data_IF_601702844986
#
_entry.id   IF_601702844986
#
_cell.length_a   1.000
_cell.length_b   1.000
_cell.length_c   1.000
_cell.angle_alpha   90.00
_cell.angle_beta   90.00
_cell.angle_gamma   90.00
#
_symmetry.space_group_name_H-M   'P 1'
#
loop_
_entity.id
_entity.type
_entity.pdbx_description
1 polymer ?
#
# COMPACT_ATOMS: atom_id res chain seq x y z
N UNK A 1 16.22 26.38 -4.17
CA UNK A 1 17.15 26.46 -4.47
C UNK A 1 17.87 25.06 -3.42
N UNK A 2 17.38 25.30 -1.99
CA UNK A 2 18.03 24.70 -1.24
C UNK A 2 17.78 22.96 -1.13
N UNK A 3 16.39 23.03 -1.38
CA UNK A 3 15.88 21.58 -1.09
C UNK A 3 15.81 21.19 -2.35
N UNK A 4 16.41 21.53 -3.50
CA UNK A 4 16.23 20.92 -4.51
C UNK A 4 17.87 20.55 -4.78
N UNK A 5 18.62 21.21 -4.09
CA UNK A 5 20.45 20.56 -4.04
C UNK A 5 20.74 19.47 -3.21
N UNK A 6 19.46 18.81 -1.88
CA UNK A 6 19.23 17.66 -1.16
C UNK A 6 18.49 16.88 -2.15
N UNK A 7 17.53 16.95 -2.64
CA UNK A 7 16.96 15.98 -3.39
C UNK A 7 18.17 15.20 -4.51
N UNK A 8 18.95 16.53 -5.31
CA UNK A 8 19.84 15.70 -6.51
C UNK A 8 21.02 15.40 -5.53
N UNK A 9 21.41 15.74 -4.64
CA UNK A 9 22.14 14.65 -3.60
C UNK A 9 21.62 13.30 -3.35
N UNK A 10 20.61 13.49 -2.83
CA UNK A 10 20.51 11.79 -2.48
C UNK A 10 20.38 11.04 -3.85
N UNK A 11 19.61 11.81 -4.49
CA UNK A 11 19.66 10.69 -5.97
C UNK A 11 21.49 10.33 -6.39
N UNK A 12 22.29 11.00 -6.19
CA UNK A 12 23.67 11.10 -6.78
C UNK A 12 24.36 10.05 -6.01
N UNK A 13 23.84 9.92 -4.61
CA UNK A 13 24.71 9.03 -3.52
C UNK A 13 24.01 7.92 -4.04
N UNK A 14 22.52 7.70 -4.20
CA UNK A 14 22.30 6.56 -4.56
C UNK A 14 23.13 6.02 -5.94
N UNK A 15 22.90 6.76 -7.22
CA UNK A 15 23.57 6.34 -8.38
C UNK A 15 24.89 6.08 -8.50
N UNK A 16 25.49 7.46 -7.33
CA UNK A 16 26.93 6.67 -6.88
C UNK A 16 27.32 5.12 -6.73
N UNK A 17 26.45 4.27 -5.75
CA UNK A 17 26.58 3.67 -5.18
C UNK A 17 26.01 2.24 -6.10
N UNK A 18 24.79 2.53 -6.80
CA UNK A 18 24.73 1.54 -7.86
C UNK A 18 25.90 1.37 -8.59
N UNK A 19 26.54 2.43 -9.51
CA UNK A 19 27.65 2.55 -9.89
C UNK A 19 28.92 1.68 -9.98
N UNK A 20 29.39 2.33 -8.18
CA UNK A 20 30.35 1.54 -7.68
C UNK A 20 29.48 -0.11 -7.60
N UNK A 21 28.76 -0.49 -7.13
CA UNK A 21 28.27 -2.06 -7.05
C UNK A 21 28.81 -2.58 -8.98
N UNK A 22 28.05 -1.82 -9.81
CA UNK A 22 28.24 -2.51 -11.44
C UNK A 22 29.64 -2.63 -11.44
N UNK A 23 30.45 -1.63 -11.05
CA UNK A 23 31.91 -1.59 -11.89
C UNK A 23 32.46 -2.90 -10.20
N UNK A 24 32.24 -2.81 -9.63
CA UNK A 24 32.87 -4.21 -8.58
C UNK A 24 32.40 -5.71 -9.31
N UNK A 25 31.03 -5.68 -9.23
CA UNK A 25 30.46 -6.77 -10.51
C UNK A 25 31.37 -6.76 -11.36
N UNK A 26 31.50 -6.53 -12.33
CA UNK A 26 32.31 -5.95 -13.68
C UNK A 26 33.78 -6.67 -13.16
N UNK A 27 34.51 -6.07 -12.16
CA UNK A 27 35.78 -5.78 -12.22
C UNK A 27 35.63 -7.79 -11.65
N UNK A 28 34.92 -8.11 -10.36
CA UNK A 28 34.96 -9.68 -9.52
C UNK A 28 35.10 -10.35 -10.85
N UNK A 29 34.10 -10.11 -12.24
CA UNK A 29 34.09 -11.09 -13.03
C UNK A 29 34.70 -11.61 -14.10
N UNK A 30 36.12 -10.16 -13.78
CA UNK A 30 36.69 -10.40 -15.32
C UNK A 30 37.36 -11.81 -15.09
N UNK A 31 37.54 -12.71 -16.72
CA UNK A 31 37.92 -13.83 -16.55
C UNK A 31 39.82 -13.94 -16.53
N UNK A 32 40.16 -12.52 -16.36
CA UNK A 32 41.92 -12.43 -15.96
C UNK A 32 41.84 -13.16 -14.41
N UNK A 33 40.69 -12.54 -13.76
CA UNK A 33 40.82 -12.75 -12.32
C UNK A 33 40.15 -14.43 -12.26
N UNK A 34 40.17 -15.35 -12.80
CA UNK A 34 39.96 -16.84 -12.85
C UNK A 34 40.88 -17.33 -12.98
N UNK A 35 41.80 -16.71 -13.24
CA UNK A 35 43.24 -17.38 -13.19
C UNK A 35 44.40 -17.47 -12.25
N UNK A 36 43.64 -16.25 -11.09
CA UNK A 36 44.25 -16.02 -9.80
C UNK A 36 42.95 -16.68 -8.73
N UNK A 37 43.30 -17.79 -8.23
CA UNK A 37 41.98 -18.14 -6.96
C UNK A 37 42.33 -17.92 -5.69
N UNK A 38 41.43 -16.24 -6.03
CA UNK A 38 41.57 -15.74 -4.57
C UNK A 38 39.88 -15.64 -4.22
N UNK A 39 39.51 -15.55 -3.32
CA UNK A 39 38.24 -15.27 -2.86
C UNK A 39 37.67 -14.05 -2.58
N UNK A 40 38.81 -13.27 -2.56
CA UNK A 40 38.41 -11.58 -2.67
C UNK A 40 37.67 -10.88 -3.48
N UNK A 41 38.26 -11.90 -4.85
CA UNK A 41 37.33 -11.73 -6.28
C UNK A 41 35.68 -12.20 -6.24
N UNK A 42 35.16 -13.46 -5.44
CA UNK A 42 34.16 -13.56 -5.35
C UNK A 42 33.40 -12.54 -4.63
N UNK A 43 33.70 -12.24 -4.02
CA UNK A 43 32.97 -12.09 -2.16
C UNK A 43 32.80 -9.97 -3.37
N UNK A 44 34.43 -9.72 -3.78
CA UNK A 44 33.42 -8.44 -4.84
C UNK A 44 32.90 -8.19 -5.55
N UNK A 45 32.71 -9.57 -6.24
CA UNK A 45 31.59 -9.80 -7.48
C UNK A 45 30.42 -9.66 -6.81
N UNK A 46 30.28 -10.58 -5.57
CA UNK A 46 29.01 -10.97 -4.84
C UNK A 46 28.76 -9.36 -4.21
N UNK A 47 29.22 -8.57 -3.97
CA UNK A 47 29.12 -7.33 -2.66
C UNK A 47 28.82 -6.50 -4.08
N UNK A 48 29.25 -6.58 -5.12
CA UNK A 48 28.66 -5.54 -7.03
C UNK A 48 27.64 -6.17 -7.25
N UNK A 49 27.60 -7.45 -7.40
CA UNK A 49 26.07 -7.62 -7.63
C UNK A 49 24.65 -7.28 -6.50
N UNK A 50 24.72 -7.65 -5.90
CA UNK A 50 23.72 -7.20 -4.18
C UNK A 50 23.25 -5.57 -4.01
N UNK A 51 24.81 -5.13 -4.21
CA UNK A 51 25.06 -3.54 -4.26
C UNK A 51 24.20 -3.16 -5.55
N UNK A 52 24.33 -2.88 -6.79
CA UNK A 52 24.16 -2.64 -8.11
C UNK A 52 22.45 -2.83 -8.04
N UNK A 53 22.02 -4.08 -7.58
CA UNK A 53 20.40 -4.66 -7.61
C UNK A 53 19.68 -3.51 -6.47
N UNK A 54 20.62 -3.18 -5.37
CA UNK A 54 19.47 -2.56 -4.20
C UNK A 54 19.52 -1.12 -4.52
N UNK A 55 20.62 -0.55 -4.66
CA UNK A 55 20.57 1.07 -5.85
C UNK A 55 19.73 1.05 -6.79
N UNK A 56 19.55 0.24 -7.90
CA UNK A 56 18.51 0.32 -9.05
C UNK A 56 17.05 -0.02 -8.60
N UNK A 57 16.99 -1.24 -7.84
CA UNK A 57 15.31 -0.92 -6.84
C UNK A 57 14.62 0.12 -6.27
N UNK A 58 15.72 1.01 -6.34
CA UNK A 58 14.91 2.18 -5.94
C UNK A 58 14.34 2.87 -6.48
N UNK A 59 14.44 3.08 -7.65
CA UNK A 59 13.85 3.91 -8.46
C UNK A 59 13.04 3.49 -9.72
N UNK A 60 12.77 2.03 -9.49
CA UNK A 60 11.85 1.27 -10.31
C UNK A 60 10.76 0.91 -10.02
N UNK A 61 9.78 1.07 -10.48
CA UNK A 61 8.21 0.42 -10.13
C UNK A 61 8.42 -1.11 -10.42
N UNK A 62 7.97 -1.90 -9.58
CA UNK A 62 8.08 -3.20 -9.89
C UNK A 62 7.07 -3.85 -10.89
N UNK A 63 6.92 -5.01 -11.57
CA UNK A 63 6.03 -5.14 -12.53
C UNK A 63 5.29 -5.76 -11.70
N UNK A 64 3.73 -5.93 -12.28
CA UNK A 64 2.56 -6.83 -11.52
C UNK A 64 2.92 -8.36 -11.90
N UNK A 65 3.55 -8.70 -12.60
CA UNK A 65 4.51 -10.12 -12.57
C UNK A 65 3.25 -11.17 -12.30
N UNK A 66 2.08 -11.18 -12.39
CA UNK A 66 1.04 -12.23 -12.03
C UNK A 66 0.74 -13.46 -12.36
N UNK A 67 1.29 -14.18 -11.84
CA UNK A 67 1.47 -16.08 -12.13
C UNK A 67 -0.09 -15.94 -12.76
N UNK A 68 -0.01 -16.93 -14.03
CA UNK A 68 -1.67 -17.67 -14.70
C UNK A 68 -2.63 -18.22 -13.29
N UNK A 69 -3.75 -17.43 -13.29
CA UNK A 69 -4.76 -17.74 -12.30
C UNK A 69 -5.14 -19.53 -12.73
N UNK A 70 -5.48 -20.61 -11.34
CA UNK A 70 -5.97 -21.70 -11.70
C UNK A 70 -7.02 -21.17 -12.32
N UNK A 71 -8.21 -21.78 -12.87
CA UNK A 71 -10.02 -21.47 -12.96
C UNK A 71 -10.03 -22.95 -12.58
N UNK A 72 -11.79 -23.21 -12.62
CA UNK A 72 -13.00 -23.81 -12.80
C UNK A 72 -12.94 -24.84 -13.68
N UNK A 73 -11.96 -24.48 -14.89
CA UNK A 73 -12.36 -25.34 -16.11
C UNK A 73 -11.08 -25.96 -16.45
N UNK A 74 -9.95 -26.09 -15.29
CA UNK A 74 -8.90 -27.01 -15.25
C UNK A 74 -7.87 -26.55 -16.38
N UNK A 75 -7.66 -25.25 -17.03
CA UNK A 75 -6.90 -24.60 -17.57
C UNK A 75 -6.34 -23.48 -16.30
N UNK A 76 -5.27 -22.86 -16.83
CA UNK A 76 -4.40 -22.23 -16.44
C UNK A 76 -4.28 -20.59 -17.16
N UNK A 77 -5.04 -19.90 -16.51
CA UNK A 77 -5.16 -18.31 -17.51
C UNK A 77 -4.07 -17.20 -17.02
N UNK A 78 -3.95 -16.59 -18.53
CA UNK A 78 -2.86 -15.51 -18.22
C UNK A 78 -3.59 -14.33 -17.32
N UNK A 79 -3.04 -13.41 -16.75
CA UNK A 79 -3.08 -12.28 -16.15
C UNK A 79 -2.65 -11.26 -17.28
N UNK A 80 -3.65 -10.38 -17.19
CA UNK A 80 -3.35 -9.03 -18.18
C UNK A 80 -3.93 -7.85 -16.99
N UNK A 81 -3.20 -6.60 -16.95
CA UNK A 81 -3.81 -5.28 -16.34
C UNK A 81 -4.11 -4.43 -17.51
N UNK A 82 -5.41 -3.64 -17.86
CA UNK A 82 -6.04 -3.00 -18.22
C UNK A 82 -5.99 -1.72 -17.85
N UNK A 83 -5.45 -0.48 -18.17
CA UNK A 83 -6.16 1.06 -17.08
C UNK A 83 -7.41 1.38 -17.48
N UNK A 84 -8.33 0.83 -16.16
CA UNK A 84 -10.15 1.70 -16.85
C UNK A 84 -9.72 2.85 -16.85
N UNK A 85 -9.51 3.25 -15.82
CA UNK A 85 -9.58 5.14 -15.36
C UNK A 85 -8.08 5.89 -14.99
N UNK A 86 -7.70 6.96 -16.49
CA UNK A 86 -6.50 7.12 -16.37
C UNK A 86 -6.18 8.08 -15.29
N UNK A 87 -5.60 8.89 -14.69
CA UNK A 87 -5.49 10.03 -13.55
C UNK A 87 -4.06 10.81 -13.53
N UNK A 88 -3.64 11.84 -13.19
CA UNK A 88 -2.27 12.13 -13.32
C UNK A 88 -1.86 11.75 -11.64
N UNK A 89 -2.45 11.17 -10.67
CA UNK A 89 -1.86 10.97 -9.75
C UNK A 89 -2.11 9.50 -9.17
N UNK A 90 -2.73 8.67 -10.03
CA UNK A 90 -3.24 7.33 -9.93
C UNK A 90 -4.15 6.66 -10.54
N UNK A 91 -4.20 5.78 -11.10
CA UNK A 91 -4.93 4.91 -11.96
C UNK A 91 -5.96 3.96 -11.70
N UNK A 92 -7.25 3.65 -12.03
CA UNK A 92 -8.09 2.21 -11.86
C UNK A 92 -7.58 1.18 -12.45
N UNK A 93 -6.71 0.23 -12.11
CA UNK A 93 -6.37 -0.79 -13.05
C UNK A 93 -7.44 -1.95 -12.43
N UNK A 94 -7.38 -2.76 -13.62
CA UNK A 94 -8.54 -4.05 -13.81
C UNK A 94 -7.19 -5.05 -14.06
N UNK A 95 -7.18 -6.34 -13.29
CA UNK A 95 -6.90 -7.44 -13.41
C UNK A 95 -7.54 -8.36 -14.44
N UNK A 96 -7.48 -8.10 -15.84
CA UNK A 96 -8.17 -9.20 -16.99
C UNK A 96 -7.71 -10.83 -16.96
N UNK A 97 -8.54 -11.36 -16.90
CA UNK A 97 -8.57 -13.13 -16.88
C UNK A 97 -8.71 -13.19 -18.35
N UNK A 98 -8.44 -13.50 -19.18
CA UNK A 98 -9.00 -13.51 -20.73
C UNK A 98 -9.22 -15.49 -20.37
N UNK A 99 -10.85 -15.63 -21.17
CA UNK A 99 -10.89 -17.16 -21.22
C UNK A 99 -11.65 -17.65 -20.15
N UNK A 100 -11.50 -16.93 -19.15
CA UNK A 100 -12.45 -17.18 -17.79
C UNK A 100 -13.77 -17.08 -17.84
N UNK A 101 -14.69 -17.03 -17.27
CA UNK A 101 -15.83 -16.55 -16.37
C UNK A 101 -15.61 -15.47 -15.48
N UNK A 102 -16.36 -14.55 -15.31
CA UNK A 102 -16.04 -13.18 -14.46
C UNK A 102 -17.02 -13.60 -13.21
N UNK A 103 -15.52 -13.57 -12.06
CA UNK A 103 -16.50 -13.94 -11.06
C UNK A 103 -17.45 -12.86 -10.40
N UNK A 104 -18.59 -13.60 -9.64
CA UNK A 104 -19.54 -12.60 -9.06
C UNK A 104 -19.17 -11.62 -8.34
N UNK A 105 -18.19 -11.78 -7.64
CA UNK A 105 -17.69 -10.85 -6.61
C UNK A 105 -16.51 -9.65 -7.17
N UNK A 106 -17.60 -8.30 -7.55
CA UNK A 106 -17.21 -7.30 -7.85
C UNK A 106 -15.65 -6.55 -7.04
N UNK A 107 -14.53 -6.59 -7.14
CA UNK A 107 -13.21 -6.05 -5.72
C UNK A 107 -12.86 -4.51 -6.81
N UNK A 108 -12.93 -3.77 -5.61
CA UNK A 108 -11.93 -2.47 -5.52
C UNK A 108 -11.31 -2.96 -4.65
N UNK A 109 -9.81 -3.18 -5.31
CA UNK A 109 -8.54 -2.99 -3.96
C UNK A 109 -7.93 -1.55 -3.82
N UNK A 110 -7.88 -0.60 -2.42
CA UNK A 110 -7.29 0.43 -2.62
C UNK A 110 -6.50 0.11 -1.83
N UNK A 111 -5.23 0.62 -2.35
CA UNK A 111 -3.88 0.30 -2.23
C UNK A 111 -2.95 1.19 -1.79
N UNK A 112 -2.49 1.14 -0.88
CA UNK A 112 -1.66 2.29 0.14
C UNK A 112 -0.92 3.37 -0.66
N UNK A 113 -1.12 4.34 0.02
CA UNK A 113 -0.11 5.12 -0.89
C UNK A 113 0.85 5.64 0.16
N UNK A 114 1.75 4.76 0.51
CA UNK A 114 2.74 5.35 1.96
C UNK A 114 4.48 4.54 1.55
N UNK A 115 4.52 5.29 0.62
CA UNK A 115 5.79 5.39 0.11
C UNK A 115 6.64 4.27 -0.96
N UNK A 116 5.58 2.75 -1.25
CA UNK A 116 5.51 2.39 -2.05
C UNK A 116 4.77 1.93 -2.95
N UNK A 117 5.00 1.49 -3.97
CA UNK A 117 4.01 0.98 -5.21
C UNK A 117 2.72 0.61 -4.53
N UNK A 118 1.61 -0.04 -5.59
CA UNK A 118 0.81 -0.49 -4.81
C UNK A 118 0.88 -2.18 -5.37
N UNK A 119 1.79 -2.50 -5.96
CA UNK A 119 2.69 -4.05 -6.23
C UNK A 119 2.66 -4.40 -5.11
N UNK A 120 3.46 -3.54 -3.40
CA UNK A 120 3.20 -3.86 -2.29
C UNK A 120 1.88 -5.08 -2.02
N UNK A 121 1.18 -4.64 -2.50
CA UNK A 121 -0.30 -5.76 -2.57
C UNK A 121 -0.24 -6.88 -3.48
N UNK A 122 0.83 -7.48 -4.44
CA UNK A 122 0.63 -8.39 -5.17
C UNK A 122 -0.11 -10.06 -4.73
N UNK A 123 0.64 -10.00 -3.03
CA UNK A 123 0.39 -11.26 -3.03
C UNK A 123 -0.98 -11.27 -2.57
N UNK A 124 -1.66 -10.07 -2.05
CA UNK A 124 -3.11 -10.06 -1.99
C UNK A 124 -3.71 -10.17 -3.00
N UNK A 125 -3.48 -9.81 -4.06
CA UNK A 125 -3.80 -9.63 -5.58
C UNK A 125 -4.00 -11.02 -6.34
N UNK A 126 -3.09 -11.92 -6.41
CA UNK A 126 -2.50 -13.05 -6.61
C UNK A 126 -4.01 -13.92 -5.86
N UNK A 127 -3.90 -13.76 -4.38
CA UNK A 127 -4.83 -14.40 -3.42
C UNK A 127 -6.29 -14.15 -4.04
N UNK A 128 -6.57 -12.91 -4.43
CA UNK A 128 -7.85 -13.01 -4.51
C UNK A 128 -8.90 -13.21 -5.89
N UNK A 129 -8.03 -13.04 -7.06
CA UNK A 129 -7.96 -13.38 -8.39
C UNK A 129 -8.85 -14.68 -8.95
N UNK A 130 -8.09 -15.78 -7.81
CA UNK A 130 -9.51 -16.68 -7.95
C UNK A 130 -11.07 -16.72 -7.93
N UNK A 131 -11.17 -15.74 -7.11
CA UNK A 131 -12.91 -15.39 -6.42
C UNK A 131 -13.42 -14.38 -6.88
N UNK A 132 -12.32 -13.02 -7.24
CA UNK A 132 -13.18 -11.98 -7.23
C UNK A 132 -12.33 -11.32 -9.13
N UNK A 133 -13.31 -10.68 -9.58
CA UNK A 133 -13.49 -9.49 -10.77
C UNK A 133 -12.68 -8.09 -10.00
N UNK A 134 -11.22 -7.98 -10.23
CA UNK A 134 -10.67 -7.33 -9.40
C UNK A 134 -9.75 -6.03 -10.09
N UNK A 135 -10.43 -5.10 -9.15
CA UNK A 135 -9.78 -3.94 -9.21
C UNK A 135 -9.00 -3.04 -8.52
N UNK A 136 -7.87 -2.11 -8.88
CA UNK A 136 -6.98 -1.77 -7.78
C UNK A 136 -6.69 -0.36 -8.10
N UNK A 137 -6.62 0.45 -7.09
CA UNK A 137 -5.92 1.97 -7.42
C UNK A 137 -3.98 1.37 -7.30
N UNK A 138 -3.81 2.39 -8.57
CA UNK A 138 -2.49 2.26 -8.75
C UNK A 138 -1.39 3.42 -8.69
N UNK A 139 -1.04 3.74 -7.68
CA UNK A 139 -0.66 5.33 -7.50
C UNK A 139 0.87 5.66 -8.14
N UNK A 140 1.15 6.44 -9.02
CA UNK A 140 1.95 7.50 -9.59
C UNK A 140 2.78 7.73 -8.85
N UNK A 141 3.89 7.88 -8.93
CA UNK A 141 5.20 8.35 -8.45
C UNK A 141 5.26 10.14 -8.85
N UNK A 142 5.17 10.83 -7.59
CA UNK A 142 5.26 11.81 -7.78
C UNK A 142 6.35 12.82 -8.54
N UNK A 143 7.14 12.33 -8.05
CA UNK A 143 8.51 12.94 -8.70
C UNK A 143 8.44 12.70 -10.51
N UNK A 144 7.87 12.17 -10.63
CA UNK A 144 7.62 11.89 -12.19
C UNK A 144 6.00 12.47 -12.23
N UNK A 145 5.40 12.90 -12.22
CA UNK A 145 3.92 14.21 -12.12
C UNK A 145 4.90 15.79 -12.54
N UNK A 146 4.32 16.22 -13.68
CA UNK A 146 5.00 17.69 -13.61
C UNK A 146 3.66 18.53 -12.81
N UNK A 147 4.63 19.85 -12.04
CA UNK A 147 4.20 20.54 -11.12
C UNK A 147 2.49 21.40 -12.02
N UNK A 148 2.40 21.08 -13.19
CA UNK A 148 1.42 21.67 -14.51
C UNK A 148 -0.20 20.97 -13.94
N UNK A 149 0.00 19.45 -13.25
CA UNK A 149 -0.76 18.61 -13.26
C UNK A 149 -1.56 18.99 -11.70
N UNK A 150 -1.03 19.76 -11.10
CA UNK A 150 -2.03 20.61 -10.29
C UNK A 150 -0.84 19.67 -8.96
N UNK A 151 -2.17 20.06 -7.27
CA UNK A 151 -1.90 19.59 -6.35
C UNK A 151 -2.35 18.18 -5.87
N UNK A 152 -2.58 17.55 -5.15
CA UNK A 152 -2.71 15.83 -4.74
C UNK A 152 -2.68 16.11 -3.38
N UNK A 153 -3.96 16.31 -2.50
CA UNK A 153 -3.48 16.05 -1.19
C UNK A 153 -4.80 15.17 -0.69
N UNK A 154 -4.79 14.61 0.75
CA UNK A 154 -5.92 13.89 1.11
C UNK A 154 -7.57 13.82 1.02
N UNK A 155 -7.74 15.63 0.20
CA UNK A 155 -9.28 15.63 -0.17
C UNK A 155 -9.28 15.60 -1.94
N UNK A 156 -8.18 15.75 -2.44
CA UNK A 156 -7.96 15.08 -3.78
C UNK A 156 -8.08 13.60 -3.92
N UNK A 157 -7.26 12.60 -3.10
CA UNK A 157 -7.26 11.16 -2.81
C UNK A 157 -8.71 10.80 -2.66
N UNK A 158 -9.22 11.48 -1.32
CA UNK A 158 -11.10 10.94 -1.25
C UNK A 158 -11.72 10.89 -2.56
N UNK A 159 -12.01 12.31 -3.23
CA UNK A 159 -12.66 12.32 -4.36
C UNK A 159 -11.70 11.10 -5.17
N UNK A 160 -10.86 10.78 -5.84
CA UNK A 160 -10.59 9.98 -6.66
C UNK A 160 -11.22 8.39 -6.53
N UNK A 161 -11.35 7.84 -4.99
CA UNK A 161 -11.86 6.99 -4.77
C UNK A 161 -13.36 7.27 -4.93
N UNK A 162 -14.05 8.60 -4.82
CA UNK A 162 -15.40 8.47 -5.21
C UNK A 162 -15.74 8.49 -6.24
N UNK A 163 -14.61 9.13 -6.99
CA UNK A 163 -14.76 8.77 -9.05
C UNK A 163 -14.54 7.00 -9.15
N UNK A 164 -13.89 6.58 -8.52
CA UNK A 164 -13.52 5.19 -8.73
C UNK A 164 -14.56 4.37 -8.31
N UNK A 165 -15.13 4.24 -7.26
CA UNK A 165 -16.20 3.56 -6.81
C UNK A 165 -17.73 3.95 -7.68
N UNK A 166 -18.06 5.33 -8.08
CA UNK A 166 -19.04 5.76 -8.77
C UNK A 166 -18.74 4.84 -10.02
N UNK A 167 -17.04 4.96 -10.94
CA UNK A 167 -17.32 4.42 -11.78
C UNK A 167 -17.72 2.95 -11.96
N UNK A 168 -17.35 2.10 -11.26
CA UNK A 168 -17.01 0.70 -10.39
C UNK A 168 -18.85 0.41 -10.82
N UNK A 169 -19.59 1.24 -9.52
CA UNK A 169 -20.87 0.96 -9.58
C UNK A 169 -21.03 0.23 -8.26
N UNK A 170 -22.88 0.35 -7.92
CA UNK A 170 -22.95 -0.03 -6.59
C UNK A 170 -23.10 -1.92 -6.52
N UNK A 171 -22.34 -2.59 -7.09
CA UNK A 171 -22.12 -3.86 -6.65
C UNK A 171 -20.80 -4.47 -6.65
N UNK A 172 -19.85 -3.23 -6.27
CA UNK A 172 -18.66 -3.37 -6.08
C UNK A 172 -18.38 -3.77 -4.58
N UNK A 173 -17.64 -4.50 -4.33
CA UNK A 173 -17.11 -4.15 -2.77
C UNK A 173 -15.87 -3.79 -2.62
N UNK A 174 -15.44 -3.06 -1.81
CA UNK A 174 -14.56 -2.57 -1.56
C UNK A 174 -13.55 -3.00 -0.50
N UNK A 175 -12.10 -2.96 -0.35
CA UNK A 175 -11.18 -3.30 0.51
C UNK A 175 -10.31 -2.50 0.74
N UNK A 176 -9.92 -1.37 1.66
CA UNK A 176 -8.46 -0.70 2.22
C UNK A 176 -7.82 -1.09 3.08
N UNK A 177 -6.92 -1.10 2.35
CA UNK A 177 -5.25 -1.95 3.32
C UNK A 177 -4.47 -0.16 4.02
N UNK A 178 -4.35 -0.33 5.38
CA UNK A 178 -3.26 -0.07 5.91
C UNK A 178 -4.07 1.69 5.33
N UNK A 179 -3.18 2.69 5.28
CA UNK A 179 -3.25 4.00 5.17
C UNK A 179 -4.36 4.97 4.38
N UNK A 180 -5.06 3.94 3.58
CA UNK A 180 -6.13 4.67 2.80
C UNK A 180 -7.59 4.23 3.77
N UNK A 181 -7.55 3.51 4.18
CA UNK A 181 -9.08 2.95 4.82
C UNK A 181 -9.51 4.38 5.46
N UNK A 182 -9.01 5.78 6.30
CA UNK A 182 -9.87 6.62 7.04
C UNK A 182 -10.48 7.54 5.72
N UNK A 183 -9.84 7.56 4.85
CA UNK A 183 -10.12 8.03 3.47
C UNK A 183 -11.06 7.40 2.64
N UNK A 184 -11.41 6.11 2.36
CA UNK A 184 -11.69 5.29 1.99
C UNK A 184 -13.71 5.39 2.65
N UNK A 185 -13.43 5.17 3.98
CA UNK A 185 -14.27 5.40 4.73
C UNK A 185 -15.27 6.91 4.60
N UNK A 186 -14.03 7.96 4.30
CA UNK A 186 -14.94 9.37 4.19
C UNK A 186 -15.36 9.24 2.67
N UNK A 187 -14.66 8.57 1.53
CA UNK A 187 -15.53 8.42 0.17
C UNK A 187 -16.75 7.92 0.19
N UNK A 188 -16.56 6.98 1.18
CA UNK A 188 -18.17 6.30 1.27
C UNK A 188 -19.16 6.70 1.66
N UNK A 189 -18.78 7.48 3.05
CA UNK A 189 -19.51 8.71 3.59
C UNK A 189 -20.17 9.70 2.65
N UNK A 190 -18.87 10.10 1.77
CA UNK A 190 -19.45 11.06 0.84
C UNK A 190 -20.43 11.16 -0.33
N UNK A 191 -20.43 9.86 -1.10
CA UNK A 191 -20.92 8.98 -2.16
C UNK A 191 -22.28 8.86 -1.01
N UNK A 192 -22.64 8.47 0.37
CA UNK A 192 -24.04 8.19 0.86
C UNK A 192 -24.71 9.82 0.86
N UNK A 193 -24.09 10.70 1.00
CA UNK A 193 -24.96 11.76 0.53
C UNK A 193 -24.94 12.62 -0.83
N UNK A 194 -24.27 12.42 -1.28
CA UNK A 194 -23.91 13.06 -2.81
C UNK A 194 -25.09 12.42 -3.95
N UNK A 195 -24.31 10.67 -3.97
CA UNK A 195 -24.91 9.76 -4.90
C UNK A 195 -25.18 8.32 -4.49
N UNK A 196 -25.77 8.28 -3.34
CA UNK A 196 -26.89 7.23 -2.64
C UNK A 196 -26.43 5.99 -3.34
N UNK A 197 -26.87 5.98 -4.76
CA UNK A 197 -27.14 4.92 -5.65
C UNK A 197 -25.39 4.83 -6.41
N UNK A 198 -24.70 4.83 -5.89
CA UNK A 198 -23.24 5.10 -6.58
C UNK A 198 -22.46 4.13 -5.52
N UNK A 199 -22.64 3.72 -3.91
CA UNK A 199 -21.81 3.14 -3.23
C UNK A 199 -21.94 1.84 -3.28
N UNK A 200 -20.70 1.60 -2.49
CA UNK A 200 -20.47 0.18 -2.94
C UNK A 200 -21.42 -0.69 -1.97
N UNK A 201 -21.22 -2.08 -2.00
CA UNK A 201 -22.26 -2.89 -1.49
C UNK A 201 -21.47 -3.04 0.10
N UNK A 202 -20.46 -3.58 0.34
CA UNK A 202 -19.43 -3.54 1.82
C UNK A 202 -18.34 -2.96 1.14
N UNK A 203 -17.34 -2.36 2.77
CA UNK A 203 -16.20 -1.88 3.07
C UNK A 203 -15.70 -2.77 3.59
N UNK A 204 -14.70 -2.98 3.64
CA UNK A 204 -13.61 -3.53 4.79
C UNK A 204 -12.23 -2.58 4.52
N UNK A 205 -12.01 -2.38 6.03
CA UNK A 205 -11.32 -1.59 6.37
C UNK A 205 -9.87 -2.50 7.10
N UNK A 206 -8.58 -2.45 6.61
CA UNK A 206 -7.79 -3.63 6.87
C UNK A 206 -6.94 -2.76 7.62
N UNK A 207 -6.35 -3.08 8.76
CA UNK A 207 -5.00 -2.02 9.77
C UNK A 207 -5.20 -1.11 9.72
N UNK A 208 -6.07 -0.12 9.56
CA UNK A 208 -5.91 1.45 9.35
C UNK A 208 -6.15 2.75 10.34
N UNK A 209 -5.68 3.59 10.46
CA UNK A 209 -5.64 4.48 11.49
C UNK A 209 -6.80 5.48 11.46
N UNK A 210 -8.11 4.57 11.97
CA UNK A 210 -9.04 5.62 11.72
C UNK A 210 -9.66 6.32 13.19
N UNK A 211 -8.98 5.69 13.94
CA UNK A 211 -8.71 6.40 15.67
C UNK A 211 -6.98 6.36 15.67
N UNK A 212 -6.10 7.15 15.52
CA UNK A 212 -4.71 7.25 15.72
C UNK A 212 -4.53 7.25 16.97
N UNK A 213 -5.38 7.65 17.92
CA UNK A 213 -5.38 7.75 19.22
C UNK A 213 -6.13 7.17 19.94
N UNK A 214 -6.67 5.95 19.67
CA UNK A 214 -6.92 4.57 20.12
C UNK A 214 -5.98 4.24 20.85
N UNK A 215 -5.28 3.51 20.52
CA UNK A 215 -3.79 3.00 20.97
C UNK A 215 -2.78 3.93 20.45
N UNK A 216 -1.44 3.81 21.22
CA UNK A 216 -0.71 4.71 20.68
C UNK A 216 0.23 3.44 20.08
N UNK A 217 1.19 4.35 19.19
CA UNK A 217 2.10 3.05 18.62
C UNK A 217 3.44 4.01 18.40
N UNK A 218 4.63 3.62 17.94
CA UNK A 218 5.62 4.57 17.67
C UNK A 218 5.31 5.29 16.27
N UNK A 219 4.39 5.17 15.04
CA UNK A 219 3.97 6.01 14.24
C UNK A 219 3.32 6.99 14.61
N UNK A 220 2.36 6.97 15.97
CA UNK A 220 1.27 7.64 16.47
C UNK A 220 2.13 8.78 17.47
N UNK A 221 3.08 8.22 18.44
CA UNK A 221 4.13 9.04 19.13
C UNK A 221 5.11 9.60 18.10
N UNK A 222 5.78 9.40 17.21
CA UNK A 222 6.44 9.89 16.73
C UNK A 222 5.66 11.53 15.87
N UNK A 223 4.16 11.17 14.89
CA UNK A 223 3.70 12.00 14.64
C UNK A 223 3.02 13.40 16.36
N UNK A 224 3.10 12.88 17.19
CA UNK A 224 2.49 14.12 18.48
C UNK A 224 3.96 14.58 18.77
N UNK A 225 4.96 13.94 18.85
CA UNK A 225 6.12 14.53 19.01
C UNK A 225 6.73 15.96 18.29
N UNK A 226 6.68 15.77 17.23
CA UNK A 226 7.03 16.60 15.83
C UNK A 226 5.99 17.36 15.22
N UNK A 227 6.43 18.95 15.30
CA UNK A 227 5.79 19.75 15.20
C UNK A 227 5.23 19.90 12.66
N UNK A 228 4.59 20.17 12.65
CA UNK A 228 3.76 20.59 11.44
C UNK A 228 5.47 21.25 10.80
N UNK A 229 6.11 22.43 11.38
CA UNK A 229 6.71 23.22 10.82
C UNK A 229 8.54 22.49 10.42
N UNK A 230 8.67 21.38 11.62
CA UNK A 230 9.49 20.44 11.51
C UNK A 230 9.28 19.60 10.30
N UNK A 231 8.56 19.20 10.16
CA UNK A 231 7.68 17.93 9.60
C UNK A 231 8.39 18.57 7.73
N UNK A 232 7.88 20.03 8.09
CA UNK A 232 7.78 20.78 6.33
C UNK A 232 9.40 21.18 6.10
N UNK A 233 10.05 21.43 7.12
CA UNK A 233 11.53 21.46 7.02
C UNK A 233 12.22 20.36 6.99
N UNK A 234 12.16 19.63 7.43
CA UNK A 234 12.77 18.41 7.93
C UNK A 234 12.67 17.09 6.84
N UNK A 235 11.44 16.84 6.11
CA UNK A 235 11.09 15.87 5.33
C UNK A 235 10.37 16.40 3.97
N UNK A 236 10.37 17.15 3.66
CA UNK A 236 10.00 17.91 2.10
C UNK A 236 11.02 18.41 1.40
N UNK A 237 10.92 17.44 0.30
CA UNK A 237 11.85 18.12 -0.60
C UNK A 237 11.12 18.95 -1.79
N UNK A 238 12.31 19.64 -2.57
CA UNK A 238 11.85 19.69 -4.27
C UNK A 238 12.35 18.87 -5.34
N UNK A 239 12.00 17.93 -5.83
CA UNK A 239 12.01 17.29 -7.23
C UNK A 239 13.24 17.94 -7.91
N UNK A 240 14.24 17.19 -7.90
CA UNK A 240 15.35 17.97 -8.63
C UNK A 240 15.25 17.42 -10.53
N UNK A 241 16.47 17.80 -10.88
CA UNK A 241 16.29 18.29 -12.69
C UNK A 241 16.35 16.90 -13.67
N UNK A 242 16.32 15.81 -12.77
CA UNK A 242 16.44 14.53 -13.68
C UNK A 242 14.75 14.18 -13.97
N UNK A 243 13.51 14.56 -13.14
CA UNK A 243 12.83 13.82 -13.34
C UNK A 243 11.38 14.74 -14.23
N UNK A 244 10.89 14.71 -14.62
CA UNK A 244 9.22 15.44 -15.42
C UNK A 244 8.42 16.19 -13.95
N UNK A 245 8.37 15.75 -12.75
CA UNK A 245 7.95 16.85 -11.61
C UNK A 245 8.87 17.55 -11.34
N UNK A 246 10.28 17.92 -12.27
CA UNK A 246 10.99 19.15 -11.12
C UNK A 246 10.58 20.34 -10.79
N UNK A 247 10.92 20.77 -9.31
CA UNK A 247 10.00 21.64 -8.79
C UNK A 247 9.12 21.76 -7.85
N UNK A 248 8.62 20.26 -7.99
CA UNK A 248 7.05 19.91 -7.26
C UNK A 248 7.88 19.49 -5.82
N UNK A 249 6.81 20.22 -4.79
CA UNK A 249 7.35 19.08 -3.56
C UNK A 249 7.24 17.80 -2.83
N UNK A 250 7.78 17.53 -2.67
CA UNK A 250 7.30 15.73 -2.31
C UNK A 250 7.87 15.52 -0.87
N UNK A 251 7.30 14.61 0.05
CA UNK A 251 8.30 13.71 0.97
C UNK A 251 9.04 12.19 0.28
N UNK A 252 9.85 12.46 0.02
CA UNK A 252 10.90 11.33 -0.86
C UNK A 252 10.90 10.13 -0.60
N UNK A 253 10.88 9.21 -1.43
CA UNK A 253 10.27 7.74 -0.95
C UNK A 253 11.40 7.38 -0.49
N UNK A 254 12.83 8.01 -0.96
CA UNK A 254 14.23 7.50 -0.72
C UNK A 254 14.46 7.82 0.90
N UNK A 255 14.24 8.91 1.23
CA UNK A 255 14.18 9.51 2.44
C UNK A 255 13.33 8.89 3.52
N UNK A 256 11.83 8.24 3.51
CA UNK A 256 10.67 7.30 3.52
C UNK A 256 11.82 5.76 4.27
N UNK A 257 12.60 5.94 2.84
CA UNK A 257 13.29 3.77 2.88
C UNK A 257 14.56 4.39 3.96
N UNK A 258 14.91 5.26 3.92
CA UNK A 258 16.08 5.31 5.29
C UNK A 258 15.27 5.58 6.23
N UNK A 259 14.35 5.58 6.73
CA UNK A 259 13.66 5.61 8.42
C UNK A 259 13.28 4.44 7.93
N UNK A 260 13.11 3.27 7.31
CA UNK A 260 12.30 2.21 7.72
C UNK A 260 13.77 1.23 7.86
N UNK A 261 14.79 1.46 7.27
CA UNK A 261 15.65 0.84 7.03
C UNK A 261 16.37 0.81 8.76
N UNK A 262 16.46 2.39 9.12
CA UNK A 262 17.26 3.02 10.17
C UNK A 262 16.54 2.03 11.18
N UNK A 263 14.79 1.99 11.53
CA UNK A 263 14.36 1.40 12.45
C UNK A 263 14.90 -0.27 12.60
N UNK A 264 15.38 -0.89 11.73
CA UNK A 264 15.60 -2.15 11.99
C UNK A 264 17.07 -2.61 11.24
N UNK A 265 18.10 -1.26 11.73
CA UNK A 265 19.06 -1.77 11.10
C UNK A 265 20.34 -3.17 10.65
N UNK A 266 20.23 -3.43 12.55
CA UNK A 266 20.70 -4.98 12.54
C UNK A 266 20.14 -5.96 11.67
N UNK A 267 18.72 -5.95 11.29
CA UNK A 267 18.35 -6.88 10.54
C UNK A 267 18.56 -6.87 9.36
N UNK A 268 18.61 -5.76 8.50
CA UNK A 268 19.03 -5.20 7.43
C UNK A 268 20.37 -5.71 7.14
N UNK A 269 20.83 -4.99 7.60
CA UNK A 269 22.44 -5.19 7.62
C UNK A 269 22.96 -6.94 7.55
N UNK A 270 22.21 -7.68 8.50
CA UNK A 270 22.68 -9.25 8.73
C UNK A 270 21.93 -9.70 7.19
N UNK A 271 20.56 -9.35 6.50
CA UNK A 271 20.33 -9.63 5.58
C UNK A 271 20.88 -9.52 3.73
N UNK A 272 21.58 -8.59 3.89
CA UNK A 272 22.38 -7.84 3.10
C UNK A 272 23.63 -9.21 3.27
N UNK A 273 24.48 -9.03 4.10
CA UNK A 273 25.34 -9.50 4.47
C UNK A 273 25.36 -11.24 4.40
N UNK A 274 24.64 -12.04 4.54
CA UNK A 274 24.45 -13.39 4.36
C UNK A 274 23.75 -13.34 2.93
N UNK A 275 22.88 -12.19 2.31
CA UNK A 275 22.92 -12.45 0.62
C UNK A 275 24.25 -12.36 -0.16
N UNK A 276 25.30 -11.45 -0.07
CA UNK A 276 26.17 -11.45 -0.01
C UNK A 276 26.94 -12.80 -0.17
N UNK A 277 27.39 -13.28 0.76
CA UNK A 277 27.72 -14.39 1.35
C UNK A 277 27.03 -15.72 0.19
N UNK A 278 25.88 -16.03 0.40
CA UNK A 278 25.18 -16.42 -0.56
C UNK A 278 25.34 -16.61 -2.21
N UNK A 279 25.70 -15.10 -2.70
CA UNK A 279 26.18 -15.14 -4.02
C UNK A 279 27.20 -15.45 -4.31
N UNK A 280 28.54 -15.10 -3.19
CA UNK A 280 29.52 -15.38 -3.49
C UNK A 280 29.89 -17.02 -3.32
N UNK A 281 29.05 -17.87 -2.38
CA UNK A 281 28.90 -19.36 -2.50
C UNK A 281 28.21 -20.29 -3.97
N UNK A 282 27.62 -19.35 -4.65
CA UNK A 282 26.75 -19.34 -5.90
C UNK A 282 25.45 -20.12 -5.38
N UNK A 283 24.80 -19.67 -4.43
CA UNK A 283 23.75 -20.53 -3.35
C UNK A 283 22.72 -19.30 -4.14
N UNK A 284 22.51 -18.15 -4.20
CA UNK A 284 21.63 -17.28 -4.93
C UNK A 284 21.17 -17.54 -5.90
N UNK A 285 19.67 -17.11 -6.46
CA UNK A 285 19.10 -17.42 -7.47
C UNK A 285 18.10 -15.72 -7.36
N UNK A 286 18.03 -15.66 -8.80
CA UNK A 286 17.45 -14.08 -8.91
C UNK A 286 16.21 -14.29 -8.51
N UNK A 287 15.29 -15.37 -8.33
CA UNK A 287 13.75 -15.31 -7.61
C UNK A 287 14.06 -15.85 -6.08
N UNK A 288 14.80 -15.88 -5.73
CA UNK A 288 15.38 -16.38 -3.83
C UNK A 288 13.99 -15.46 -3.02
N UNK A 289 14.18 -16.27 -1.89
CA UNK A 289 13.32 -15.28 -0.68
C UNK A 289 13.92 -14.08 -0.76
N UNK A 290 15.01 -13.73 -0.40
CA UNK A 290 15.97 -12.51 -0.24
C UNK A 290 15.25 -10.95 -1.47
N UNK A 291 15.68 -11.73 -2.65
CA UNK A 291 15.75 -11.04 -3.73
C UNK A 291 13.97 -10.28 -4.34
N UNK A 292 13.12 -11.19 -4.20
CA UNK A 292 11.61 -11.05 -4.23
C UNK A 292 11.29 -10.33 -2.76
N UNK A 293 11.82 -10.42 -1.86
CA UNK A 293 11.25 -9.61 -0.71
C UNK A 293 11.78 -7.91 -0.77
N UNK A 294 13.33 -7.76 -1.05
CA UNK A 294 13.79 -6.67 -1.78
C UNK A 294 13.46 -5.85 -2.42
N UNK A 295 13.07 -7.00 -3.61
CA UNK A 295 12.75 -6.19 -4.81
C UNK A 295 11.25 -5.23 -4.70
N UNK A 296 10.49 -5.39 -3.63
CA UNK A 296 9.90 -4.90 -3.26
C UNK A 296 9.56 -4.09 -2.24
N UNK A 297 10.56 -4.50 -1.07
CA UNK A 297 10.20 -3.49 -0.34
C UNK A 297 11.60 -2.75 -0.37
N UNK A 298 12.55 -2.48 -1.33
CA UNK A 298 13.57 -0.83 -1.76
C UNK A 298 12.41 -0.49 -2.67
N UNK A 299 11.74 -0.72 -3.69
CA UNK A 299 10.66 -0.15 -4.88
C UNK A 299 9.94 0.82 -4.09
N UNK A 300 10.76 2.14 -3.83
CA UNK A 300 9.45 3.38 -2.72
C UNK A 300 9.43 4.63 -4.40
N UNK A 301 8.35 5.37 -4.13
CA UNK A 301 7.65 5.97 -4.62
C UNK A 301 7.75 7.69 -3.96
N UNK A 302 7.84 8.84 -4.47
CA UNK A 302 7.40 9.96 -3.98
C UNK A 302 6.29 10.49 -3.20
N UNK A 303 6.21 10.86 -2.54
CA UNK A 303 4.65 11.41 -2.45
C UNK A 303 4.74 13.11 -2.20
N UNK A 304 3.70 13.38 -3.03
CA UNK A 304 2.95 14.72 -2.86
C UNK A 304 2.90 15.37 -1.22
N UNK A 305 3.85 16.55 -1.07
CA UNK A 305 4.29 17.14 -0.14
C UNK A 305 2.53 17.77 0.65
N UNK A 306 2.15 17.69 -0.07
CA UNK A 306 0.38 18.57 -0.07
C UNK A 306 -0.65 16.93 0.71
N UNK A 307 -0.43 15.67 0.13
CA UNK A 307 -0.61 14.49 0.53
C UNK A 307 -0.39 14.09 1.97
N UNK A 308 0.81 14.00 1.90
CA UNK A 308 2.00 13.83 3.41
C UNK A 308 1.31 14.49 4.35
N UNK A 309 2.03 16.29 4.59
CA UNK A 309 1.45 16.84 5.34
C UNK A 309 0.20 16.96 6.21
N UNK A 310 -0.98 16.81 4.86
CA UNK A 310 -2.27 16.88 5.56
C UNK A 310 -3.34 15.99 5.81
N UNK A 311 -2.32 14.31 5.40
CA UNK A 311 -2.10 13.40 6.58
C UNK A 311 -2.01 13.54 7.63
N UNK A 312 -0.83 13.70 8.22
CA UNK A 312 -0.18 13.89 9.22
C UNK A 312 -1.31 14.67 9.77
N UNK A 313 -1.12 15.92 9.64
CA UNK A 313 -2.07 17.27 10.14
C UNK A 313 -3.31 17.04 10.72
N UNK A 314 -4.26 16.29 9.32
CA UNK A 314 -5.53 15.90 9.48
C UNK A 314 -6.39 14.96 10.16
N UNK A 315 -5.58 13.78 10.17
CA UNK A 315 -5.73 12.64 10.51
C UNK A 315 -5.08 12.18 11.59
N UNK A 316 -3.84 12.52 11.92
CA UNK A 316 -3.02 11.81 12.98
C UNK A 316 -2.97 12.63 14.32
N UNK A 317 -2.67 14.10 13.75
CA UNK A 317 -2.99 15.10 14.70
C UNK A 317 -4.22 15.59 15.29
N UNK A 318 -4.91 16.01 14.42
CA UNK A 318 -6.44 16.59 14.67
C UNK A 318 -7.47 15.38 14.42
N UNK A 319 -7.16 14.26 14.22
CA UNK A 319 -8.09 13.18 14.11
C UNK A 319 -9.23 14.00 12.86
N UNK A 320 -9.32 14.12 12.81
CA UNK A 320 -10.83 14.51 11.42
C UNK A 320 -11.38 13.79 10.84
N UNK A 321 -11.20 12.13 10.67
CA UNK A 321 -12.11 11.49 11.14
C UNK A 321 -12.36 10.26 12.23
N UNK A 322 -11.30 10.62 13.05
CA UNK A 322 -12.26 9.59 14.30
C UNK A 322 -13.20 10.85 15.06
N UNK A 323 -13.00 12.21 14.81
CA UNK A 323 -14.09 13.24 15.33
C UNK A 323 -15.63 13.17 14.36
N UNK A 324 -15.19 12.70 13.17
CA UNK A 324 -16.15 13.05 12.41
C UNK A 324 -16.62 14.34 12.10
N UNK A 325 -15.07 15.25 12.01
CA UNK A 325 -15.07 16.76 11.42
C UNK A 325 -14.47 16.89 10.04
N UNK A 326 -14.11 15.83 9.75
CA UNK A 326 -13.51 15.82 8.16
C UNK A 326 -14.41 16.13 6.99
N UNK A 327 -13.84 17.47 6.00
CA UNK A 327 -14.21 18.31 5.07
C UNK A 327 -13.96 18.13 3.34
N UNK A 328 -14.31 18.00 2.74
CA UNK A 328 -14.04 17.73 1.26
C UNK A 328 -14.59 19.22 0.84
N UNK A 329 -13.44 19.90 -0.13
CA UNK A 329 -14.23 21.23 -0.85
C UNK A 329 -14.35 22.31 0.49
N UNK A 330 -14.27 22.13 2.06
CA UNK A 330 -15.31 22.82 3.06
C UNK A 330 -16.73 22.27 3.19
N UNK A 331 -16.71 20.76 2.63
CA UNK A 331 -18.49 20.27 2.98
C UNK A 331 -18.26 19.48 3.76
N UNK A 332 -18.62 19.23 5.04
CA UNK A 332 -18.71 18.38 5.98
C UNK A 332 -19.06 17.09 5.65
N UNK A 333 -18.10 16.00 5.33
CA UNK A 333 -18.64 14.42 5.09
C UNK A 333 -18.59 13.46 6.51
N UNK A 334 -20.16 13.44 6.49
CA UNK A 334 -20.50 12.63 7.65
C UNK A 334 -20.64 11.13 7.58
N UNK A 335 -19.83 10.50 8.22
CA UNK A 335 -19.59 9.03 8.11
C UNK A 335 -20.69 8.05 8.79
N UNK A 336 -21.72 9.14 9.29
CA UNK A 336 -23.17 8.47 9.64
C UNK A 336 -23.95 8.47 9.14
N UNK A 337 -23.36 9.10 7.52
CA UNK A 337 -24.88 8.93 6.74
C UNK A 337 -24.53 7.45 5.81
N UNK A 338 -23.26 6.66 6.17
CA UNK A 338 -23.41 5.72 5.56
C UNK A 338 -24.31 4.45 6.48
N UNK A 339 -25.51 4.35 5.52
CA UNK A 339 -26.79 3.46 5.86
C UNK A 339 -26.89 2.33 5.50
N UNK A 340 -26.32 2.04 4.26
CA UNK A 340 -26.36 0.90 3.48
C UNK A 340 -25.11 -0.29 3.03
N UNK A 341 -24.47 0.38 3.02
CA UNK A 341 -23.15 0.02 3.17
C UNK A 341 -22.53 -1.01 3.76
N UNK A 342 -22.25 -2.38 3.91
CA UNK A 342 -21.86 -2.97 5.20
C UNK A 342 -20.31 -2.56 5.63
N UNK A 343 -20.00 -2.45 6.87
CA UNK A 343 -18.88 -2.05 7.39
C UNK A 343 -17.93 -3.15 7.89
N UNK A 344 -16.96 -3.78 7.55
CA UNK A 344 -15.89 -4.45 7.93
C UNK A 344 -14.80 -3.99 8.61
N UNK A 345 -14.17 -4.28 9.81
CA UNK A 345 -12.99 -4.20 9.74
C UNK A 345 -12.19 -5.54 10.44
N UNK A 346 -11.14 -5.44 10.19
CA UNK A 346 -9.89 -6.00 10.17
C UNK A 346 -8.53 -5.91 10.98
N UNK A 347 -8.46 -6.13 12.09
CA UNK A 347 -7.07 -5.68 13.24
C UNK A 347 -6.00 -6.98 13.24
N UNK A 348 -4.75 -6.83 13.44
CA UNK A 348 -4.07 -7.53 13.63
C UNK A 348 -3.27 -7.10 14.88
N UNK A 349 -3.28 -8.61 16.31
CA UNK A 349 -3.42 -8.47 17.86
C UNK A 349 -1.68 -8.17 17.53
N UNK A 350 -1.08 -8.10 17.13
CA UNK A 350 0.74 -7.32 17.18
C UNK A 350 1.13 -6.34 16.31
N UNK A 351 -0.18 -5.89 15.86
CA UNK A 351 0.20 -4.60 14.32
C UNK A 351 1.04 -3.61 15.18
N UNK A 352 2.11 -3.49 15.18
CA UNK A 352 2.82 -2.02 15.61
C UNK A 352 2.65 -0.83 15.13
N UNK A 353 2.05 -1.09 13.81
CA UNK A 353 1.60 0.45 12.61
C UNK A 353 0.27 1.22 13.10
N UNK A 354 -0.67 0.20 13.48
CA UNK A 354 -1.97 0.55 13.67
C UNK A 354 -1.95 -0.33 14.45
N UNK A 355 -2.20 0.18 15.61
CA UNK A 355 -2.75 -1.20 16.83
C UNK A 355 -4.10 -1.22 16.86
N UNK A 356 -4.29 -2.62 17.13
CA UNK A 356 -5.72 -2.88 17.64
C UNK A 356 -6.52 -1.67 18.80
N UNK A 357 -7.88 -1.50 17.95
CA UNK A 357 -8.95 0.00 18.48
C UNK A 357 -8.63 0.68 17.19
N UNK A 358 -7.35 1.17 16.83
CA UNK A 358 -7.58 2.23 15.99
C UNK A 358 -8.97 1.92 14.69
N UNK A 359 -8.43 0.62 14.41
CA UNK A 359 -9.06 0.44 12.90
C UNK A 359 -10.61 0.28 13.06
N UNK A 360 -11.13 -0.86 14.04
CA UNK A 360 -12.61 -0.94 14.89
C UNK A 360 -13.30 0.42 15.18
N UNK A 361 -13.01 1.40 15.79
CA UNK A 361 -12.97 3.22 15.62
C UNK A 361 -14.07 3.25 14.66
N UNK A 362 -13.66 3.23 13.43
CA UNK A 362 -14.71 2.87 12.27
C UNK A 362 -15.86 2.92 12.44
N UNK A 363 -16.47 1.45 13.06
CA UNK A 363 -18.26 0.87 13.38
C UNK A 363 -18.88 1.92 14.22
N UNK A 364 -17.68 2.78 15.20
CA UNK A 364 -18.79 3.42 16.13
C UNK A 364 -19.24 4.80 15.51
N UNK A 365 -18.58 5.17 14.37
CA UNK A 365 -18.33 6.38 13.66
C UNK A 365 -19.80 5.72 12.57
N UNK A 366 -19.96 4.92 11.86
CA UNK A 366 -21.06 4.38 11.43
C UNK A 366 -22.60 4.77 12.41
N UNK A 367 -23.09 5.40 12.73
CA UNK A 367 -24.02 5.85 13.57
C UNK A 367 -25.55 5.17 12.89
N UNK A 368 -26.03 5.93 11.36
CA UNK A 368 -26.61 5.14 10.45
C UNK A 368 -27.15 3.64 10.31
N UNK A 369 -25.69 3.01 10.36
CA UNK A 369 -25.95 1.65 10.12
C UNK A 369 -26.13 1.04 11.45
N UNK A 370 -27.14 -0.12 10.77
CA UNK A 370 -27.61 -1.32 11.65
C UNK A 370 -26.09 -2.20 12.13
N UNK A 371 -26.30 -2.70 13.56
CA UNK A 371 -24.98 -3.47 13.65
C UNK A 371 -25.28 -4.80 13.24
N UNK A 372 -26.28 -5.43 12.56
CA UNK A 372 -25.96 -6.69 11.62
C UNK A 372 -25.72 -6.36 10.27
N UNK A 373 -24.98 -5.34 9.83
CA UNK A 373 -24.18 -4.71 8.72
C UNK A 373 -23.21 -5.02 9.44
N UNK A 374 -22.20 -4.21 10.62
CA UNK A 374 -20.68 -3.83 11.17
C UNK A 374 -20.60 -5.45 12.15
N UNK A 375 -19.36 -5.82 11.61
CA UNK A 375 -18.58 -6.94 11.63
C UNK A 375 -16.69 -6.46 12.28
N UNK A 376 -16.22 -6.82 12.73
CA UNK A 376 -14.53 -6.41 12.86
C UNK A 376 -14.19 -8.36 13.80
N UNK A 377 -13.00 -8.33 13.14
CA UNK A 377 -12.10 -9.15 13.49
C UNK A 377 -10.69 -8.86 14.02
N UNK A 378 -10.29 -9.62 14.82
CA UNK A 378 -8.88 -9.23 15.35
C UNK A 378 -8.14 -10.77 15.22
N UNK A 379 -7.01 -10.34 14.35
CA UNK A 379 -5.97 -12.03 13.75
C UNK A 379 -5.17 -11.82 14.86
N UNK A 380 -4.92 -12.85 15.76
CA UNK A 380 -4.27 -13.03 17.48
C UNK A 380 -2.63 -13.76 16.11
N UNK A 381 -2.01 -12.84 16.69
CA UNK A 381 -0.35 -13.13 16.16
C UNK A 381 0.10 -12.62 14.82
N UNK A 382 -0.93 -11.99 14.54
CA UNK A 382 -0.76 -11.41 13.17
C UNK A 382 -0.03 -9.67 13.48
N UNK A 383 1.16 -9.61 12.94
CA UNK A 383 1.58 -7.97 12.91
C UNK A 383 0.77 -7.38 11.59
N UNK A 384 1.14 -6.53 11.49
CA UNK A 384 0.58 -5.30 10.39
C UNK A 384 0.77 -5.69 8.87
N UNK A 385 2.28 -6.88 8.17
CA UNK A 385 1.69 -7.11 7.30
C UNK A 385 1.15 -8.43 7.14
N UNK A 386 0.95 -9.32 8.09
CA UNK A 386 0.54 -10.63 8.15
C UNK A 386 -1.15 -10.13 8.15
N UNK A 387 -1.77 -9.27 8.34
CA UNK A 387 -3.34 -9.00 8.10
C UNK A 387 -3.82 -8.76 6.98
N UNK A 388 -2.77 -8.63 5.40
CA UNK A 388 -3.27 -8.57 4.45
C UNK A 388 -2.48 -9.41 3.54
N UNK A 389 -1.11 -9.92 3.91
CA UNK A 389 -0.15 -10.77 2.95
C UNK A 389 0.01 -11.85 3.66
N UNK A 390 0.63 -12.76 3.32
CA UNK A 390 1.09 -14.25 4.07
C UNK A 390 0.49 -15.23 4.64
N UNK A 391 0.53 -16.03 5.48
CA UNK A 391 -0.24 -16.99 5.77
C UNK A 391 -1.33 -16.55 6.51
N UNK A 392 -1.66 -15.87 7.41
CA UNK A 392 -2.90 -15.42 8.35
C UNK A 392 -3.48 -14.69 7.41
N UNK A 393 -3.11 -13.70 5.94
CA UNK A 393 -4.23 -13.55 5.36
C UNK A 393 -4.67 -14.29 4.56
N UNK A 394 -3.78 -15.87 4.40
CA UNK A 394 -4.24 -16.45 3.07
C UNK A 394 -5.21 -17.62 3.70
N UNK A 395 -4.71 -17.89 4.96
CA UNK A 395 -5.84 -18.90 5.75
C UNK A 395 -7.21 -18.81 6.80
N UNK A 396 -6.69 -17.26 7.03
CA UNK A 396 -7.91 -16.99 8.15
C UNK A 396 -8.61 -15.51 8.15
N UNK A 397 -7.83 -14.35 7.20
CA UNK A 397 -8.64 -13.47 7.41
C UNK A 397 -9.18 -13.28 5.88
N UNK A 398 -9.06 -13.85 4.71
CA UNK A 398 -9.22 -13.74 3.23
C UNK A 398 -10.64 -14.63 3.28
N UNK A 399 -10.45 -15.76 3.83
CA UNK A 399 -11.97 -16.78 3.83
C UNK A 399 -12.78 -15.47 4.54
N UNK A 400 -12.93 -15.18 5.47
CA UNK A 400 -13.77 -14.18 6.32
C UNK A 400 -14.30 -12.63 5.77
N UNK A 401 -13.00 -12.38 4.70
CA UNK A 401 -13.45 -11.21 4.01
C UNK A 401 -14.25 -11.54 2.96
N UNK A 402 -13.92 -12.19 2.41
CA UNK A 402 -15.19 -13.59 1.05
C UNK A 402 -16.08 -13.93 1.53
N UNK A 403 -16.41 -14.34 3.09
CA UNK A 403 -17.62 -14.74 3.90
C UNK A 403 -18.57 -13.41 3.13
N UNK A 404 -17.93 -12.57 3.67
CA UNK A 404 -18.49 -11.27 4.09
C UNK A 404 -18.75 -10.64 3.41
N UNK A 405 -18.13 -10.52 1.54
CA UNK A 405 -18.22 -10.33 0.84
C UNK A 405 -20.14 -10.92 0.26
N UNK A 406 -19.63 -12.05 0.32
CA UNK A 406 -21.05 -13.31 -0.21
C UNK A 406 -22.23 -13.01 0.79
N UNK A 407 -22.42 -12.92 2.05
CA UNK A 407 -23.04 -12.22 2.89
C UNK A 407 -24.14 -11.07 2.61
N UNK A 408 -23.41 -10.12 1.91
CA UNK A 408 -23.67 -8.56 1.41
C UNK A 408 -23.69 -8.62 -0.04
N UNK A 409 -23.19 -9.70 -0.87
CA UNK A 409 -24.40 -9.74 -2.53
C UNK A 409 -25.49 -10.31 -2.13
N UNK A 410 -25.89 -10.11 -3.55
CA UNK A 410 -27.52 -10.08 -3.81
C UNK A 410 -27.72 -11.63 -3.81
N UNK A 411 -28.26 -12.38 -2.91
CA UNK A 411 -28.62 -13.63 -3.29
C UNK A 411 -29.77 -13.84 -4.12
N UNK A 412 -30.27 -14.55 -4.69
CA UNK A 412 -31.58 -15.15 -5.02
C UNK A 412 -31.59 -15.93 -4.05
N UNK A 413 -32.66 -15.84 -3.27
CA UNK A 413 -33.58 -15.65 -2.20
C UNK A 413 -33.40 -17.14 -1.17
N UNK A 414 -32.39 -17.13 -0.62
CA UNK A 414 -31.28 -18.33 0.71
C UNK A 414 -31.02 -18.38 1.39
N UNK A 415 -31.87 -18.84 2.84
CA UNK A 415 -31.77 -18.21 4.22
C UNK A 415 -30.40 -17.49 4.76
N UNK A 416 -30.51 -16.79 5.17
CA UNK A 416 -29.13 -15.77 5.63
C UNK A 416 -28.25 -16.64 6.91
N UNK A 417 -27.47 -16.99 6.97
CA UNK A 417 -26.94 -17.03 8.29
C UNK A 417 -25.96 -15.90 8.94
N UNK A 418 -26.31 -15.56 10.32
CA UNK A 418 -25.64 -14.80 11.07
C UNK A 418 -24.20 -14.33 11.00
N UNK A 419 -23.49 -13.58 10.80
CA UNK A 419 -22.44 -13.56 10.54
C UNK A 419 -21.99 -13.13 12.37
N UNK A 420 -20.38 -13.69 12.36
CA UNK A 420 -20.41 -14.22 14.05
C UNK A 420 -19.61 -13.06 14.51
N UNK A 421 -20.86 -12.58 14.98
CA UNK A 421 -20.36 -10.89 16.03
C UNK A 421 -19.96 -11.49 17.04
N UNK A 422 -18.01 -11.09 17.44
CA UNK A 422 -18.19 -10.79 18.93
C UNK A 422 -16.58 -9.95 18.25
N UNK A 423 -18.13 -8.72 18.55
CA UNK A 423 -17.19 -6.84 18.70
C UNK A 423 -16.91 -7.21 20.16
N UNK A 424 -15.77 -7.77 20.29
CA UNK A 424 -14.78 -7.36 22.04
C UNK A 424 -13.79 -6.36 21.17
N UNK A 425 -13.65 -5.46 21.88
CA UNK A 425 -12.59 -4.27 21.98
C UNK A 425 -11.88 -5.18 23.02
N UNK A 426 -10.64 -5.53 22.67
CA UNK A 426 -9.52 -5.96 23.60
C UNK A 426 -8.99 -5.11 24.74
#
# INVERSE_FOLDING_TARGET
>A
MRYMATYDLMETIRNTNQWLGATALAMGAYPAFSMIPNPAFAWMQAWGEVTERTFQRMIVKPDWNIPAVPSSDGQDHVVSTEIVIERNFGDLLHFVVPGRDVPKRKVLLVAPMSGHYSTLLRSTVISLLPDADLYITDWHNARDIPVSAGKFDIEDYTLYLVDFMRALGPDTHVIAVCQPAPLTLAATAYLAEEDPKAQPRSLTLIGGPIDPNATPTDVTDFGHRVTMGQLEELMIQRVGFKYPGVGRMVYPGLLQLSSFISMNAETHAKAFGDQIGRVARGEAADHDKHNRFYDEYLAVMDMTAEFYLSTVERIFKNGEIASNSFTVGGKLVDIGKITTVAVKTVEGSKDDISAPGQCIAALDLCTGLPDSKKASHVESGAGHYGIFAGKSWRRNIRPLVLEFIDANSSKPAGKQRKPANKNAAA
#
